data_IF_024542048934
#
_entry.id   IF_024542048934
#
_cell.length_a   1.000
_cell.length_b   1.000
_cell.length_c   1.000
_cell.angle_alpha   90.00
_cell.angle_beta   90.00
_cell.angle_gamma   90.00
#
_symmetry.space_group_name_H-M   'P 1'
#
loop_
_entity.id
_entity.type
_entity.pdbx_description
1 polymer ?
#
# COMPACT_ATOMS: atom_id res chain seq x y z
N UNK A 1 11.16 -0.59 -21.41
CA UNK A 1 10.54 -1.57 -21.55
C UNK A 1 9.57 -0.45 -20.04
N UNK A 2 8.13 -1.12 -20.38
CA UNK A 2 7.08 -0.54 -18.93
C UNK A 2 7.39 -1.48 -17.85
N UNK A 3 7.75 -0.96 -16.84
CA UNK A 3 8.47 -1.75 -15.59
C UNK A 3 7.06 -2.58 -14.99
N UNK A 4 5.49 -2.03 -15.36
CA UNK A 4 4.61 -2.66 -15.03
C UNK A 4 4.30 -4.13 -15.45
N UNK A 5 4.54 -3.86 -16.88
CA UNK A 5 4.59 -5.25 -17.93
C UNK A 5 5.65 -6.01 -17.64
N UNK A 6 6.77 -5.92 -17.31
CA UNK A 6 7.93 -6.74 -16.72
C UNK A 6 7.27 -7.14 -15.86
N UNK A 7 6.47 -6.71 -14.67
CA UNK A 7 5.95 -7.78 -13.39
C UNK A 7 4.58 -8.03 -13.67
N UNK A 8 4.15 -8.22 -14.89
CA UNK A 8 3.31 -8.94 -15.59
C UNK A 8 1.85 -8.19 -14.87
N UNK A 9 1.89 -6.98 -14.96
CA UNK A 9 0.98 -6.06 -14.61
C UNK A 9 -0.06 -6.18 -16.04
N UNK A 10 -1.23 -5.98 -15.68
CA UNK A 10 -2.15 -5.71 -16.67
C UNK A 10 -3.04 -4.73 -16.79
N UNK A 11 -3.48 -4.77 -15.08
CA UNK A 11 -4.51 -3.36 -14.83
C UNK A 11 -3.80 -2.23 -13.87
N UNK A 12 -3.52 -1.22 -14.44
CA UNK A 12 -2.96 -0.35 -13.76
C UNK A 12 -4.33 0.63 -13.56
N UNK A 13 -4.32 0.73 -12.73
CA UNK A 13 -5.33 2.12 -12.02
C UNK A 13 -4.44 3.02 -10.89
N UNK A 14 -5.01 4.18 -10.94
CA UNK A 14 -4.83 5.47 -9.86
C UNK A 14 -5.92 5.27 -8.71
N UNK A 15 -5.15 4.47 -7.46
CA UNK A 15 -6.22 4.08 -6.36
C UNK A 15 -6.02 5.21 -5.43
N UNK A 16 -5.12 6.03 -5.30
CA UNK A 16 -4.92 7.10 -4.09
C UNK A 16 -3.91 7.90 -4.83
N UNK A 17 -4.34 9.77 -4.26
CA UNK A 17 -3.30 10.72 -4.78
C UNK A 17 -3.09 11.30 -3.41
N UNK A 18 -2.42 11.22 -3.15
CA UNK A 18 -2.14 11.69 -1.00
C UNK A 18 -0.86 12.37 -0.93
N UNK A 19 -0.57 13.54 -0.31
CA UNK A 19 0.41 14.05 0.14
C UNK A 19 0.45 13.06 1.75
N UNK A 20 2.34 12.63 1.66
CA UNK A 20 2.67 12.04 2.81
C UNK A 20 2.44 12.72 4.26
N UNK A 21 1.93 11.92 4.93
CA UNK A 21 1.92 12.45 6.39
C UNK A 21 3.13 12.57 7.46
N UNK A 22 3.36 13.38 8.33
CA UNK A 22 4.47 13.28 9.35
C UNK A 22 4.53 11.93 9.93
N UNK A 23 3.30 11.01 9.50
CA UNK A 23 2.99 9.39 10.40
C UNK A 23 3.94 8.24 9.47
N UNK A 24 3.42 9.05 8.21
CA UNK A 24 3.69 8.06 7.28
C UNK A 24 5.55 8.04 6.76
N UNK A 25 6.56 9.35 6.97
CA UNK A 25 7.26 9.44 6.82
C UNK A 25 8.44 9.15 8.15
N UNK A 26 7.43 8.77 9.30
CA UNK A 26 8.50 9.00 10.22
C UNK A 26 8.84 7.31 10.87
N UNK A 27 9.88 6.99 11.07
CA UNK A 27 10.58 5.47 10.72
C UNK A 27 10.25 4.63 11.64
N UNK A 28 9.68 5.32 13.09
CA UNK A 28 8.76 4.22 14.52
C UNK A 28 7.71 3.90 13.84
N UNK A 29 7.02 4.09 12.94
CA UNK A 29 5.42 3.96 12.48
C UNK A 29 5.41 2.78 11.15
N UNK A 30 6.08 3.04 10.40
CA UNK A 30 7.30 2.12 9.28
C UNK A 30 5.88 1.41 8.62
N UNK A 31 5.39 2.76 8.13
CA UNK A 31 3.33 2.51 7.36
C UNK A 31 3.51 3.91 6.50
N UNK A 32 2.65 2.93 5.11
CA UNK A 32 2.02 4.23 4.59
C UNK A 32 0.27 3.99 4.74
N UNK A 33 -0.20 5.03 5.78
CA UNK A 33 -1.73 4.98 5.34
C UNK A 33 -2.40 5.49 4.42
N UNK A 34 -3.66 4.37 4.10
CA UNK A 34 -4.72 5.33 3.07
C UNK A 34 -5.91 5.26 3.39
N UNK A 35 -6.54 6.08 4.50
CA UNK A 35 -7.77 5.78 4.18
C UNK A 35 -9.00 5.52 3.42
N UNK A 36 -9.46 4.90 3.90
CA UNK A 36 -11.09 4.65 3.31
C UNK A 36 -11.40 5.78 2.39
N UNK A 37 -11.69 6.80 2.85
CA UNK A 37 -11.79 7.94 1.82
C UNK A 37 -11.46 8.29 1.33
N UNK A 38 -9.57 7.93 0.84
CA UNK A 38 -9.24 8.50 -0.16
C UNK A 38 -8.73 7.69 -1.24
N UNK A 39 -9.70 6.48 -1.09
CA UNK A 39 -9.83 5.35 -2.16
C UNK A 39 -10.66 6.03 -3.25
N UNK A 40 -9.94 5.84 -4.46
CA UNK A 40 -10.33 6.48 -5.46
C UNK A 40 -11.69 5.67 -6.21
N UNK A 41 -11.10 4.25 -6.45
CA UNK A 41 -11.85 2.85 -6.84
C UNK A 41 -11.30 1.77 -6.29
N UNK A 42 -12.53 0.66 -6.66
CA UNK A 42 -11.85 -0.78 -6.20
C UNK A 42 -10.62 -1.07 -6.91
N UNK A 43 -9.80 -2.09 -6.13
CA UNK A 43 -8.27 -2.06 -6.47
C UNK A 43 -8.16 -4.09 -6.14
N UNK A 44 -9.04 -4.36 -5.65
CA UNK A 44 -8.90 -5.77 -4.51
C UNK A 44 -9.68 -6.76 -5.69
N UNK A 45 -9.45 -7.65 -5.53
CA UNK A 45 -10.57 -9.23 -5.61
C UNK A 45 -11.34 -9.21 -4.62
N UNK A 46 -12.28 -10.05 -4.82
CA UNK A 46 -13.01 -10.58 -3.46
C UNK A 46 -12.21 -11.72 -2.58
N UNK A 47 -11.49 -12.12 -3.03
CA UNK A 47 -10.49 -12.64 -2.07
C UNK A 47 -9.77 -12.12 -1.58
N UNK A 48 -8.75 -11.32 -2.21
CA UNK A 48 -8.31 -10.69 -0.76
C UNK A 48 -9.19 -9.48 -0.05
N UNK A 49 -9.87 -9.02 -0.06
CA UNK A 49 -10.96 -8.41 0.68
C UNK A 49 -11.03 -9.64 1.27
N UNK A 50 -11.71 -10.76 1.75
CA UNK A 50 -11.83 -11.49 2.75
C UNK A 50 -10.59 -11.71 3.31
N UNK A 51 -9.57 -11.36 2.84
CA UNK A 51 -8.03 -12.26 3.52
C UNK A 51 -7.97 -10.75 3.97
N UNK A 52 -8.16 -9.62 3.95
CA UNK A 52 -7.83 -8.14 4.98
C UNK A 52 -8.86 -8.27 5.89
N UNK A 53 -10.48 -8.79 5.16
CA UNK A 53 -11.54 -8.79 6.25
C UNK A 53 -11.09 -9.92 7.74
N UNK A 54 -10.15 -10.74 7.11
CA UNK A 54 -9.63 -11.92 8.23
C UNK A 54 -8.89 -11.11 9.22
N UNK A 55 -8.10 -10.19 8.66
CA UNK A 55 -6.93 -9.38 9.51
C UNK A 55 -5.45 -9.89 9.16
N UNK A 56 -5.49 -10.72 8.06
CA UNK A 56 -4.76 -11.54 7.33
C UNK A 56 -3.45 -9.97 6.76
N UNK A 57 -2.18 -10.41 5.92
CA UNK A 57 -1.80 -9.40 5.75
C UNK A 57 -1.58 -10.34 4.19
N UNK A 58 -1.80 -9.15 3.13
CA UNK A 58 -1.04 -9.94 1.50
C UNK A 58 0.27 -9.19 1.26
N UNK A 59 1.05 -10.28 1.09
CA UNK A 59 2.48 -9.76 0.35
C UNK A 59 2.13 -9.15 -0.70
N UNK A 60 2.99 -7.90 -0.78
CA UNK A 60 2.95 -6.69 -1.94
C UNK A 60 4.68 -6.51 -2.71
N UNK A 61 4.47 -6.41 -3.26
CA UNK A 61 5.80 -5.56 -3.99
C UNK A 61 5.76 -3.94 -4.47
N UNK A 62 6.48 -3.16 -4.44
CA UNK A 62 6.10 -1.91 -4.54
C UNK A 62 7.16 -0.99 -5.49
N UNK A 63 7.06 -0.72 -6.96
CA UNK A 63 8.47 -0.39 -7.43
C UNK A 63 7.61 1.40 -7.14
N UNK A 64 8.85 2.09 -7.18
CA UNK A 64 9.11 3.26 -6.59
C UNK A 64 9.23 4.24 -7.93
N UNK A 65 9.03 5.68 -7.55
CA UNK A 65 9.30 6.33 -8.69
C UNK A 65 10.67 6.33 -9.25
N UNK A 66 11.66 5.47 -9.07
CA UNK A 66 13.13 5.07 -9.30
C UNK A 66 13.00 3.88 -10.78
N UNK A 67 12.05 2.77 -9.88
CA UNK A 67 11.93 1.71 -10.69
C UNK A 67 12.36 0.70 -10.06
N UNK A 68 12.86 1.20 -9.04
CA UNK A 68 13.64 -0.01 -7.59
C UNK A 68 12.61 -1.10 -7.39
N UNK A 69 12.27 -1.56 -7.20
CA UNK A 69 11.08 -2.85 -6.76
C UNK A 69 11.72 -3.10 -4.97
N UNK A 70 10.77 -2.59 -4.10
CA UNK A 70 11.08 -3.11 -2.96
C UNK A 70 9.88 -4.34 -2.61
N UNK A 71 10.71 -5.34 -1.93
CA UNK A 71 9.95 -6.64 -1.55
C UNK A 71 9.37 -6.66 -0.13
N UNK A 72 8.62 -7.73 -0.07
CA UNK A 72 8.60 -7.80 2.16
C UNK A 72 7.65 -6.95 2.08
N UNK A 73 6.94 -6.10 1.51
CA UNK A 73 5.78 -5.11 2.34
C UNK A 73 4.60 -6.03 2.26
N UNK A 74 3.29 -5.74 3.30
CA UNK A 74 2.23 -6.42 3.18
C UNK A 74 1.27 -4.80 3.03
N UNK A 75 0.06 -5.26 2.43
CA UNK A 75 -0.91 -4.65 2.37
C UNK A 75 -1.93 -5.16 3.93
N UNK A 76 -2.27 -4.28 4.77
CA UNK A 76 -3.51 -5.14 5.58
C UNK A 76 -4.26 -3.74 5.65
N UNK A 77 -5.69 -4.40 6.37
CA UNK A 77 -6.69 -3.73 6.74
C UNK A 77 -6.79 -3.45 8.09
N UNK A 78 -6.46 -1.99 8.67
CA UNK A 78 -6.40 -1.64 10.04
C UNK A 78 -8.31 -0.71 10.32
N UNK A 79 -8.93 -1.45 10.95
CA UNK A 79 -10.12 -1.18 11.19
C UNK A 79 -10.19 0.18 12.80
N UNK A 80 -10.71 1.02 13.14
CA UNK A 80 -10.81 1.76 13.55
C UNK A 80 -12.42 1.80 14.10
N UNK A 81 -13.42 1.00 13.84
CA UNK A 81 -14.88 0.79 13.80
C UNK A 81 -15.97 0.16 12.51
N UNK A 82 -16.99 0.13 13.17
CA UNK A 82 -17.51 -0.94 11.77
C UNK A 82 -17.56 0.07 10.48
N UNK A 83 -17.33 0.92 9.91
CA UNK A 83 -17.13 1.55 8.93
C UNK A 83 -15.94 2.80 8.58
N UNK A 84 -14.98 2.58 9.76
CA UNK A 84 -13.87 3.70 9.17
C UNK A 84 -12.71 2.31 9.28
N UNK A 85 -12.02 2.86 8.02
CA UNK A 85 -10.32 1.39 8.09
C UNK A 85 -9.37 2.49 7.54
N UNK A 86 -8.60 1.90 7.47
CA UNK A 86 -7.30 2.16 6.30
C UNK A 86 -6.48 0.83 5.48
N UNK A 87 -6.33 1.15 4.41
CA UNK A 87 -5.37 0.48 3.88
C UNK A 87 -4.00 0.81 4.47
N UNK A 88 -3.03 0.13 4.86
CA UNK A 88 -1.65 0.33 5.67
C UNK A 88 -0.87 -0.61 4.55
N UNK A 89 0.22 -0.33 4.17
CA UNK A 89 1.52 -0.42 3.85
C UNK A 89 2.49 -0.94 4.50
N UNK A 90 2.77 -1.76 5.35
CA UNK A 90 3.46 -2.09 6.33
C UNK A 90 4.66 -3.21 5.87
N UNK A 91 5.63 -3.38 7.15
CA UNK A 91 7.08 -3.98 7.70
C UNK A 91 8.10 -3.10 7.20
N UNK A 92 8.07 -2.91 5.51
CA UNK A 92 9.49 -2.92 4.62
C UNK A 92 9.14 -1.48 4.02
N UNK A 93 8.23 -0.36 4.41
CA UNK A 93 7.55 1.09 3.98
C UNK A 93 9.23 1.76 4.26
N UNK A 94 9.78 1.40 5.93
CA UNK A 94 11.25 2.23 5.44
C UNK A 94 11.99 2.06 4.77
N UNK A 95 12.06 1.29 4.50
CA UNK A 95 13.43 1.16 2.96
C UNK A 95 12.90 1.77 2.01
N UNK A 96 11.32 2.41 1.80
CA UNK A 96 10.95 3.36 0.75
C UNK A 96 11.31 4.47 0.98
N UNK A 97 11.07 5.22 2.45
CA UNK A 97 10.99 6.67 2.67
C UNK A 97 12.46 7.04 2.92
N UNK A 98 13.30 5.96 2.95
CA UNK A 98 14.88 6.64 3.36
C UNK A 98 15.06 7.19 2.25
N UNK A 99 14.73 6.58 0.69
CA UNK A 99 15.39 7.41 -0.80
C UNK A 99 14.92 9.05 -0.58
N UNK A 100 14.08 9.73 -0.05
CA UNK A 100 13.32 10.97 -0.17
C UNK A 100 13.88 11.94 1.15
N UNK A 101 14.46 11.69 2.07
CA UNK A 101 15.00 11.94 3.05
C UNK A 101 15.64 13.16 3.01
#
# INVERSE_FOLDING_TARGET
MDKVMDMRGRDVRLVVEKVLSATDMNPSQSRLSIPKSQVLQGFLSDQEIRTLDSKEGIKVSLSDPSLEVHHGLQLKKWSYGSKFFSYVLTERWNAVTLLYK
#
